data_IF_393164470786
#
_entry.id   IF_393164470786
#
_cell.length_a   1.000
_cell.length_b   1.000
_cell.length_c   1.000
_cell.angle_alpha   90.00
_cell.angle_beta   90.00
_cell.angle_gamma   90.00
#
_symmetry.space_group_name_H-M   'P 1'
#
loop_
_entity.id
_entity.type
_entity.pdbx_description
1 polymer ?
#
# COMPACT_ATOMS: atom_id res chain seq x y z
N UNK A 1 -18.37 3.34 -5.84
CA UNK A 1 -17.25 3.09 -6.92
C UNK A 1 -18.13 1.81 -7.91
N UNK A 2 -17.50 1.69 -8.95
CA UNK A 2 -17.55 0.91 -9.90
C UNK A 2 -15.98 0.34 -10.58
N UNK A 3 -15.80 -0.81 -10.30
CA UNK A 3 -14.61 -1.67 -10.72
C UNK A 3 -14.75 -2.01 -12.08
N UNK A 4 -13.66 -1.43 -12.95
CA UNK A 4 -13.28 -1.86 -14.43
C UNK A 4 -12.27 -2.41 -14.39
N UNK A 5 -12.57 -3.92 -14.91
CA UNK A 5 -11.18 -4.78 -14.93
C UNK A 5 -10.43 -5.14 -16.31
N UNK A 6 -9.55 -5.21 -16.45
CA UNK A 6 -9.04 -6.05 -18.15
C UNK A 6 -9.40 -4.65 -19.27
N UNK A 7 -8.76 -3.37 -18.66
CA UNK A 7 -8.85 -2.45 -19.50
C UNK A 7 -7.35 -2.64 -20.08
N UNK A 8 -7.11 -2.76 -21.23
CA UNK A 8 -5.74 -2.97 -21.70
C UNK A 8 -5.38 -1.63 -22.58
N UNK A 9 -4.83 -1.48 -22.55
CA UNK A 9 -3.67 -0.01 -23.26
C UNK A 9 -2.52 -0.27 -23.44
N UNK A 10 -1.61 -0.05 -24.66
CA UNK A 10 -0.18 0.09 -25.46
C UNK A 10 0.57 0.52 -23.74
N UNK A 11 1.70 -0.06 -23.68
CA UNK A 11 2.85 0.47 -22.95
C UNK A 11 3.75 2.05 -22.99
N UNK A 12 3.20 2.48 -24.07
CA UNK A 12 3.05 4.07 -24.33
C UNK A 12 2.04 4.86 -24.55
N UNK A 13 1.09 4.62 -23.56
CA UNK A 13 -0.55 4.61 -23.94
C UNK A 13 -0.19 6.58 -23.11
N UNK A 14 -0.63 7.43 -23.49
CA UNK A 14 -0.94 8.67 -23.04
C UNK A 14 -1.69 8.89 -21.69
N UNK A 15 -1.48 9.47 -21.05
CA UNK A 15 -2.45 9.65 -19.62
C UNK A 15 -3.95 10.02 -20.12
N UNK A 16 -4.44 10.39 -20.72
CA UNK A 16 -6.01 10.75 -21.80
C UNK A 16 -6.12 9.46 -21.78
N UNK A 17 -5.86 8.45 -22.00
CA UNK A 17 -6.24 7.19 -22.71
C UNK A 17 -6.94 5.89 -21.82
N UNK A 18 -6.96 6.23 -20.66
CA UNK A 18 -7.48 5.85 -19.42
C UNK A 18 -8.83 6.20 -19.00
N UNK A 19 -9.20 7.37 -19.38
CA UNK A 19 -10.56 8.69 -19.28
C UNK A 19 -11.02 7.76 -20.58
N UNK A 20 -10.30 8.05 -21.56
CA UNK A 20 -11.22 7.65 -22.86
C UNK A 20 -11.44 6.13 -22.81
N UNK A 21 -10.90 5.32 -22.35
CA UNK A 21 -11.14 3.96 -21.88
C UNK A 21 -12.39 3.27 -21.33
N UNK A 22 -12.40 4.64 -20.16
CA UNK A 22 -13.47 4.28 -19.09
C UNK A 22 -15.12 4.78 -19.64
N UNK A 23 -14.94 6.25 -20.46
CA UNK A 23 -16.03 6.67 -21.30
C UNK A 23 -16.37 5.65 -22.49
N UNK A 24 -14.74 5.14 -22.76
CA UNK A 24 -15.66 4.11 -24.29
C UNK A 24 -15.96 2.72 -23.67
N UNK A 25 -15.71 2.34 -22.77
CA UNK A 25 -16.36 1.08 -22.04
C UNK A 25 -18.00 1.47 -21.15
N UNK A 26 -18.15 2.64 -20.30
CA UNK A 26 -19.69 2.49 -20.23
C UNK A 26 -20.13 2.90 -20.64
N UNK A 27 -19.95 3.95 -21.85
CA UNK A 27 -21.05 4.06 -23.05
C UNK A 27 -21.51 5.94 -22.21
N UNK A 28 -20.36 6.44 -21.42
CA UNK A 28 -20.71 7.78 -20.74
C UNK A 28 -19.85 8.84 -21.35
N UNK A 29 -20.58 10.07 -20.77
CA UNK A 29 -19.46 11.27 -21.57
C UNK A 29 -18.62 11.27 -20.30
N UNK A 30 -17.18 11.77 -20.45
CA UNK A 30 -15.88 12.40 -19.62
C UNK A 30 -16.44 13.38 -18.59
N UNK A 31 -17.64 14.23 -18.75
CA UNK A 31 -17.96 15.00 -18.04
C UNK A 31 -18.85 13.97 -16.20
N UNK A 32 -19.16 13.00 -16.75
CA UNK A 32 -19.86 12.27 -15.47
C UNK A 32 -18.93 11.49 -14.50
N UNK A 33 -17.58 11.63 -15.04
CA UNK A 33 -16.90 11.24 -14.12
C UNK A 33 -16.15 12.11 -13.16
N UNK A 34 -16.80 11.88 -12.23
CA UNK A 34 -16.44 12.62 -10.98
C UNK A 34 -14.21 12.23 -10.29
N UNK A 35 -14.23 11.17 -10.40
CA UNK A 35 -13.30 10.29 -10.16
C UNK A 35 -12.65 9.33 -10.70
N UNK A 36 -11.64 8.91 -10.71
CA UNK A 36 -10.99 6.80 -10.98
C UNK A 36 -9.59 6.99 -10.16
N UNK A 37 -9.55 5.70 -9.76
CA UNK A 37 -8.27 5.10 -9.26
C UNK A 37 -7.72 3.93 -9.78
N UNK A 38 -6.47 3.77 -10.08
CA UNK A 38 -5.78 2.66 -10.43
C UNK A 38 -5.73 1.71 -9.32
N UNK A 39 -6.50 1.13 -9.15
CA UNK A 39 -6.65 -0.22 -8.13
C UNK A 39 -5.15 -1.16 -8.61
N UNK A 40 -5.39 -1.69 -9.62
CA UNK A 40 -4.25 -2.45 -9.99
C UNK A 40 -3.77 -2.29 -11.33
N UNK A 41 -2.49 -2.52 -11.88
CA UNK A 41 -1.76 -1.95 -12.94
C UNK A 41 -0.72 -3.09 -13.20
N UNK A 42 -1.33 -4.03 -13.95
CA UNK A 42 -0.24 -5.57 -14.50
C UNK A 42 0.45 -5.18 -16.44
N UNK A 43 1.27 -6.03 -16.03
CA UNK A 43 1.59 -5.77 -18.25
C UNK A 43 1.46 -7.26 -18.63
N UNK A 44 1.08 -7.72 -19.70
CA UNK A 44 1.06 -8.93 -20.69
C UNK A 44 2.58 -8.45 -21.12
N UNK A 45 3.91 -9.18 -21.05
CA UNK A 45 5.08 -8.99 -21.72
C UNK A 45 5.31 -10.49 -22.69
N UNK A 46 4.31 -11.13 -23.00
CA UNK A 46 4.61 -12.68 -23.70
C UNK A 46 4.93 -12.23 -24.82
N UNK A 47 4.65 -11.21 -25.57
CA UNK A 47 4.73 -10.61 -26.68
C UNK A 47 5.89 -8.83 -26.35
N UNK A 48 7.59 -9.39 -27.08
CA UNK A 48 7.96 -8.67 -27.24
C UNK A 48 7.76 -7.25 -27.64
N UNK A 49 6.78 -7.47 -29.05
CA UNK A 49 6.62 -6.21 -29.65
C UNK A 49 5.30 -5.85 -29.59
N UNK A 50 4.63 -6.14 -28.45
CA UNK A 50 3.39 -5.65 -28.38
C UNK A 50 3.02 -6.04 -26.54
N UNK A 51 3.67 -4.92 -26.16
CA UNK A 51 3.62 -5.04 -24.45
C UNK A 51 2.45 -4.40 -24.34
N UNK A 52 1.26 -4.79 -23.80
CA UNK A 52 -0.01 -4.23 -23.33
C UNK A 52 0.22 -4.20 -21.72
N UNK A 53 -0.23 -2.92 -20.98
CA UNK A 53 -0.91 -2.40 -19.50
C UNK A 53 -2.01 -3.12 -19.33
N UNK A 54 -2.23 -3.92 -18.58
CA UNK A 54 -3.36 -4.81 -18.06
C UNK A 54 -3.88 -3.46 -16.46
N UNK A 55 -5.28 -2.70 -16.72
CA UNK A 55 -5.82 -2.05 -15.64
C UNK A 55 -6.63 -2.89 -14.86
N UNK A 56 -7.27 -2.34 -13.58
CA UNK A 56 -8.58 -2.64 -12.77
C UNK A 56 -8.23 -0.83 -12.40
N UNK A 57 -9.24 -0.34 -12.58
CA UNK A 57 -9.90 1.20 -12.20
C UNK A 57 -10.76 0.95 -11.02
N UNK A 58 -10.84 1.43 -10.24
CA UNK A 58 -12.17 1.89 -9.52
C UNK A 58 -12.60 3.64 -10.01
N UNK A 59 -13.67 3.44 -10.43
CA UNK A 59 -14.32 4.79 -10.83
C UNK A 59 -15.54 5.14 -9.92
N UNK A 60 -15.44 6.44 -9.37
CA UNK A 60 -16.72 6.87 -9.18
C UNK A 60 -17.16 8.15 -9.85
N UNK A 61 -18.60 8.14 -10.24
CA UNK A 61 -19.88 8.46 -10.66
C UNK A 61 -21.11 8.66 -10.55
N UNK A 62 -21.94 9.98 -10.89
CA UNK A 62 -23.28 9.74 -10.08
C UNK A 62 -24.62 8.42 -10.41
N UNK A 63 -24.67 7.98 -11.55
CA UNK A 63 -25.11 7.06 -11.69
C UNK A 63 -24.57 5.72 -11.63
N UNK A 64 -24.13 5.32 -10.48
CA UNK A 64 -23.29 4.32 -10.50
C UNK A 64 -24.53 2.64 -10.48
N UNK A 65 -25.58 3.25 -10.15
CA UNK A 65 -26.85 2.14 -9.42
C UNK A 65 -27.21 1.26 -11.18
N UNK A 66 -27.33 2.46 -12.25
CA UNK A 66 -27.98 2.40 -13.24
C UNK A 66 -27.00 1.45 -14.45
N UNK A 67 -25.99 2.10 -13.74
CA UNK A 67 -24.37 1.67 -15.13
C UNK A 67 -24.65 0.04 -14.74
N UNK A 68 -24.66 -0.45 -13.22
CA UNK A 68 -24.33 -1.62 -12.56
C UNK A 68 -25.51 -2.59 -13.41
N UNK A 69 -26.57 -2.12 -13.08
CA UNK A 69 -27.72 -2.85 -13.55
C UNK A 69 -27.78 -3.27 -15.43
N UNK A 70 -27.21 -1.99 -16.15
CA UNK A 70 -27.23 -2.29 -17.55
C UNK A 70 -26.13 -2.66 -17.80
N UNK A 71 -25.08 -2.77 -16.93
CA UNK A 71 -23.51 -3.61 -17.42
C UNK A 71 -23.72 -5.22 -16.64
N UNK A 72 -25.04 -5.65 -15.88
CA UNK A 72 -25.61 -6.60 -14.82
C UNK A 72 -24.68 -8.30 -15.17
N UNK A 73 -24.33 -8.12 -16.84
CA UNK A 73 -24.15 -9.19 -17.52
C UNK A 73 -22.45 -9.30 -17.86
N UNK A 74 -21.68 -8.57 -17.86
CA UNK A 74 -20.78 -7.86 -18.00
C UNK A 74 -19.67 -8.08 -16.52
N UNK A 75 -18.71 -9.59 -16.86
CA UNK A 75 -17.71 -9.66 -15.69
C UNK A 75 -16.75 -8.81 -15.20
N UNK A 76 -16.45 -7.62 -16.31
CA UNK A 76 -15.55 -6.60 -16.67
C UNK A 76 -16.18 -5.77 -15.73
N UNK A 77 -16.98 -5.15 -15.32
CA UNK A 77 -17.76 -3.76 -14.90
C UNK A 77 -18.59 -4.59 -13.67
N UNK A 78 -18.46 -4.38 -12.14
CA UNK A 78 -18.76 -4.81 -11.13
C UNK A 78 -18.98 -3.46 -9.96
N UNK A 79 -19.72 -3.91 -8.86
CA UNK A 79 -19.12 -3.31 -7.56
C UNK A 79 -17.69 -2.98 -7.23
N UNK A 80 -17.37 -1.84 -7.13
CA UNK A 80 -16.08 -1.92 -6.21
C UNK A 80 -16.40 -3.23 -4.88
N UNK A 81 -15.71 -3.84 -4.40
CA UNK A 81 -15.96 -4.15 -2.92
C UNK A 81 -15.60 -3.26 -2.03
N UNK A 82 -16.24 -3.37 -1.00
CA UNK A 82 -15.82 -2.75 0.58
C UNK A 82 -14.21 -3.43 0.90
N UNK A 83 -12.92 -2.44 0.84
CA UNK A 83 -12.00 -2.14 0.89
C UNK A 83 -11.53 -1.80 2.39
N UNK A 84 -12.03 -0.95 2.82
CA UNK A 84 -11.92 -0.32 4.32
C UNK A 84 -11.64 -1.33 5.18
N UNK A 85 -10.69 -1.44 5.96
CA UNK A 85 -10.09 -2.00 6.86
C UNK A 85 -11.34 -1.75 8.04
N UNK A 86 -11.46 -2.66 9.14
CA UNK A 86 -12.94 -2.66 10.19
C UNK A 86 -12.00 -3.56 11.26
N UNK A 87 -11.97 -2.19 11.99
CA UNK A 87 -11.11 -2.53 13.49
C UNK A 87 -12.30 -3.53 13.99
N UNK A 88 -11.83 -4.53 14.79
CA UNK A 88 -12.87 -5.49 15.45
C UNK A 88 -12.60 -5.22 16.87
N UNK A 89 -12.12 -4.20 17.38
CA UNK A 89 -12.34 -3.97 18.59
C UNK A 89 -11.93 -2.70 19.12
N UNK A 90 -12.14 -2.18 20.24
CA UNK A 90 -11.75 -1.18 20.72
C UNK A 90 -10.98 -1.14 22.10
N UNK A 91 -10.12 -0.47 22.66
CA UNK A 91 -10.15 -0.77 23.83
C UNK A 91 -10.73 -0.37 25.08
N UNK A 92 -10.95 -1.12 26.07
CA UNK A 92 -11.79 -0.53 27.57
C UNK A 92 -11.62 0.89 27.92
N UNK A 93 -12.13 1.99 28.49
CA UNK A 93 -11.71 2.99 28.76
C UNK A 93 -10.77 2.80 30.39
N UNK A 94 -11.28 1.79 30.44
CA UNK A 94 -10.50 0.90 32.17
C UNK A 94 -9.51 0.64 31.56
N UNK A 95 -8.72 0.25 30.61
CA UNK A 95 -7.74 -0.80 30.10
C UNK A 95 -6.49 -0.02 31.47
N UNK A 96 -6.02 -1.19 32.41
CA UNK A 96 -4.80 -1.42 33.07
C UNK A 96 -3.50 -1.85 32.75
N UNK A 97 -3.55 -2.77 31.74
CA UNK A 97 -2.66 -3.76 31.72
C UNK A 97 -2.28 -3.18 29.94
N UNK A 98 -0.85 -2.55 29.44
CA UNK A 98 -0.46 -2.44 28.00
C UNK A 98 -0.13 -3.34 27.42
N UNK A 99 -0.70 -3.81 26.33
CA UNK A 99 -0.15 -4.99 25.28
C UNK A 99 1.86 -4.36 25.55
N UNK A 100 2.77 -5.76 24.97
CA UNK A 100 3.65 -5.54 24.89
C UNK A 100 4.14 -6.15 23.79
N UNK A 101 4.87 -5.59 22.38
CA UNK A 101 5.16 -6.19 21.11
C UNK A 101 6.95 -5.84 21.35
N UNK A 102 7.19 -7.08 21.10
CA UNK A 102 8.84 -7.42 20.94
C UNK A 102 9.09 -7.56 19.78
N UNK A 103 10.26 -6.10 19.38
CA UNK A 103 10.24 -6.61 17.80
C UNK A 103 9.61 -5.40 17.26
N UNK A 104 10.63 -4.34 16.50
CA UNK A 104 9.75 -3.48 16.07
C UNK A 104 10.13 -3.81 13.45
N UNK A 105 10.21 -4.86 13.57
CA UNK A 105 10.18 -5.17 12.49
C UNK A 105 8.54 -5.09 11.38
N UNK A 106 8.48 -5.60 10.61
CA UNK A 106 6.67 -4.87 9.91
C UNK A 106 5.68 -5.53 10.69
N UNK A 107 5.99 -7.01 11.10
CA UNK A 107 4.83 -7.62 11.96
C UNK A 107 4.61 -6.95 13.25
N UNK A 108 5.59 -6.86 13.88
CA UNK A 108 5.86 -5.30 15.23
C UNK A 108 5.59 -4.18 14.78
N UNK A 109 5.77 -3.70 13.52
CA UNK A 109 5.19 -2.48 13.26
C UNK A 109 3.38 -2.70 13.32
N UNK A 110 2.95 -3.48 12.19
CA UNK A 110 1.48 -3.23 11.65
C UNK A 110 1.09 -3.68 13.32
N UNK A 111 1.46 -4.86 13.77
CA UNK A 111 0.94 -5.48 15.32
C UNK A 111 0.54 -3.59 16.42
N UNK A 112 1.31 -2.85 16.93
CA UNK A 112 1.90 -2.06 17.57
C UNK A 112 0.64 -0.88 16.90
N UNK A 113 0.99 -0.40 15.48
CA UNK A 113 0.06 0.45 15.00
C UNK A 113 -1.41 0.17 14.97
N UNK A 114 -2.22 -1.12 14.75
CA UNK A 114 -3.60 -1.45 14.85
C UNK A 114 -3.67 -1.55 16.25
N UNK A 115 -3.19 -1.97 17.38
CA UNK A 115 -3.42 -1.96 18.87
C UNK A 115 -3.51 -0.55 19.19
N UNK A 116 -2.77 0.21 19.06
CA UNK A 116 -2.58 1.78 18.68
C UNK A 116 -4.09 2.81 18.51
N UNK A 117 -4.33 2.68 16.82
CA UNK A 117 -5.39 2.94 16.46
C UNK A 117 -7.18 2.49 17.24
N UNK A 118 -6.88 1.62 17.48
CA UNK A 118 -7.77 0.71 18.61
C UNK A 118 -7.91 0.90 20.04
N UNK A 119 -6.58 2.28 20.53
CA UNK A 119 -6.83 2.51 21.73
C UNK A 119 -5.87 1.64 22.59
N UNK A 120 -5.24 0.80 22.43
CA UNK A 120 -4.61 -0.40 23.42
C UNK A 120 -3.17 0.30 23.86
N UNK A 121 -2.80 1.50 23.52
CA UNK A 121 -1.57 1.96 23.90
C UNK A 121 -0.60 0.84 23.79
N UNK A 122 -0.03 -0.13 23.07
CA UNK A 122 0.83 -0.85 23.05
C UNK A 122 2.61 -0.20 23.04
N UNK A 123 3.30 -0.91 23.79
CA UNK A 123 4.60 -0.83 24.07
C UNK A 123 5.11 -1.70 23.33
N UNK A 124 6.17 -0.98 22.37
CA UNK A 124 6.88 -1.55 21.10
C UNK A 124 8.75 -1.72 22.34
N UNK A 125 8.80 -2.97 22.16
CA UNK A 125 10.27 -2.55 22.43
C UNK A 125 11.22 -3.80 21.35
N UNK A 126 12.38 -3.04 21.06
CA UNK A 126 13.10 -3.58 19.78
C UNK A 126 14.60 -3.06 20.57
N UNK A 127 15.36 -4.90 20.16
CA UNK A 127 16.49 -4.70 20.89
C UNK A 127 17.64 -4.00 20.31
N UNK A 128 17.54 -3.53 18.67
CA UNK A 128 18.59 -2.68 17.67
C UNK A 128 18.25 -1.19 17.78
N UNK A 129 18.95 -0.54 17.31
CA UNK A 129 18.63 1.05 17.34
C UNK A 129 18.04 1.40 16.48
N UNK A 130 17.61 2.49 16.61
CA UNK A 130 16.52 3.55 15.42
C UNK A 130 17.56 3.34 14.34
N UNK A 131 16.49 3.95 13.30
CA UNK A 131 17.33 3.94 11.50
C UNK A 131 18.58 4.39 11.20
N UNK A 132 18.94 5.69 11.87
CA UNK A 132 19.84 6.40 11.55
C UNK A 132 21.14 5.31 12.05
N UNK A 133 20.96 5.78 13.68
CA UNK A 133 22.13 5.25 14.05
C UNK A 133 22.88 3.54 13.34
N UNK A 134 21.75 2.58 13.64
CA UNK A 134 21.49 1.18 12.65
C UNK A 134 21.84 1.45 11.20
N UNK A 135 21.05 2.42 10.92
CA UNK A 135 22.43 2.34 9.15
C UNK A 135 23.86 2.44 9.29
N UNK A 136 24.47 3.58 10.20
CA UNK A 136 25.65 4.00 10.57
C UNK A 136 26.66 2.61 11.25
N UNK A 137 26.07 1.80 11.97
CA UNK A 137 26.56 0.11 12.54
C UNK A 137 26.00 -0.76 11.20
N UNK A 138 25.26 -0.90 10.41
CA UNK A 138 25.22 -2.00 9.54
C UNK A 138 26.24 -1.55 8.24
N UNK A 139 26.55 -0.08 7.84
CA UNK A 139 27.62 0.37 6.61
C UNK A 139 28.77 0.14 7.43
N UNK A 140 29.18 0.69 8.68
CA UNK A 140 30.17 0.80 9.27
C UNK A 140 30.62 -1.02 9.24
N UNK A 141 29.79 -1.98 9.66
CA UNK A 141 30.18 -3.31 9.48
C UNK A 141 30.93 -3.56 8.30
N UNK A 142 30.00 -3.32 6.60
CA UNK A 142 30.25 -3.72 5.66
C UNK A 142 31.67 -2.87 5.20
N UNK A 143 31.88 -1.89 5.79
CA UNK A 143 32.87 -1.54 5.24
C UNK A 143 34.28 -1.55 6.06
N UNK A 144 34.30 -2.15 7.25
CA UNK A 144 35.24 -2.27 8.37
C UNK A 144 35.64 -3.36 8.95
N UNK A 145 34.40 -4.69 8.61
CA UNK A 145 34.03 -5.75 8.92
C UNK A 145 34.35 -5.90 10.88
N UNK A 146 34.14 -4.71 11.55
CA UNK A 146 33.07 -4.94 12.52
C UNK A 146 31.57 -4.72 12.53
N UNK A 147 31.38 -5.96 13.50
CA UNK A 147 29.89 -6.36 13.53
C UNK A 147 29.55 -5.99 15.37
N UNK A 148 28.45 -4.98 14.61
CA UNK A 148 27.62 -4.73 16.24
C UNK A 148 26.50 -6.09 16.42
N UNK A 149 26.30 -7.18 17.72
CA UNK A 149 25.23 -8.43 17.37
C UNK A 149 24.03 -7.48 17.70
N UNK A 150 24.01 -6.56 18.32
CA UNK A 150 22.55 -5.63 18.51
C UNK A 150 22.07 -4.72 17.59
N UNK A 151 23.12 -4.57 16.46
CA UNK A 151 22.58 -3.38 15.71
C UNK A 151 22.86 -3.69 14.01
N UNK A 152 22.28 -4.27 13.07
CA UNK A 152 22.56 -5.29 12.04
C UNK A 152 21.50 -5.10 11.03
N UNK A 153 22.23 -5.63 9.95
CA UNK A 153 21.05 -6.06 9.44
C UNK A 153 19.58 -6.80 9.30
N UNK A 154 19.91 -7.59 10.46
CA UNK A 154 18.77 -8.50 11.02
C UNK A 154 17.88 -7.18 12.20
N UNK A 155 18.56 -6.79 13.10
CA UNK A 155 17.76 -6.39 14.15
C UNK A 155 18.00 -5.12 14.31
N UNK A 156 17.11 -4.12 14.92
CA UNK A 156 16.37 -2.62 14.71
C UNK A 156 15.56 -2.28 14.06
N UNK A 157 15.27 -0.44 14.19
CA UNK A 157 14.14 -0.70 13.64
C UNK A 157 13.62 -0.37 12.35
N UNK A 158 12.22 -0.77 12.09
CA UNK A 158 11.94 -1.59 10.53
C UNK A 158 12.63 -2.83 10.51
N UNK A 159 13.35 -3.62 11.25
CA UNK A 159 13.58 -5.50 11.67
C UNK A 159 14.25 -5.68 9.90
N UNK A 160 14.40 -6.66 9.35
CA UNK A 160 15.13 -7.34 8.48
C UNK A 160 14.95 -6.52 7.12
N UNK A 161 13.34 -5.37 7.14
CA UNK A 161 12.68 -5.39 5.90
C UNK A 161 13.82 -4.14 5.60
N UNK A 162 14.37 -3.35 5.88
CA UNK A 162 14.63 -2.01 6.51
C UNK A 162 16.25 -2.16 4.99
N UNK A 163 16.65 -3.11 4.83
CA UNK A 163 18.00 -3.40 4.11
C UNK A 163 17.81 -4.14 2.95
N UNK A 164 16.34 -4.72 2.58
CA UNK A 164 15.84 -5.41 1.29
C UNK A 164 15.39 -3.96 0.44
N UNK A 165 15.16 -4.89 -0.92
CA UNK A 165 14.30 -4.51 -1.75
C UNK A 165 13.04 -3.69 -1.57
N UNK A 166 12.26 -3.95 -0.20
CA UNK A 166 11.21 -3.60 -0.24
C UNK A 166 10.00 -4.76 -0.70
N UNK A 167 10.58 -5.44 -1.91
CA UNK A 167 9.42 -5.95 -2.14
C UNK A 167 8.58 -6.89 -1.53
N UNK A 168 7.24 -6.27 -1.91
CA UNK A 168 5.60 -7.12 -1.58
C UNK A 168 5.72 -8.13 -2.16
N UNK A 169 5.77 -9.44 -1.84
CA UNK A 169 5.08 -10.53 -2.54
C UNK A 169 4.15 -10.56 -2.65
N UNK A 170 3.38 -11.87 -3.25
CA UNK A 170 2.03 -12.21 -3.53
C UNK A 170 1.45 -12.79 -2.51
N UNK A 171 0.10 -12.65 -1.83
CA UNK A 171 -0.57 -13.10 -1.32
C UNK A 171 -1.70 -13.56 -1.67
N UNK A 172 -1.82 -14.40 -2.55
CA UNK A 172 -3.04 -14.92 -3.37
C UNK A 172 -3.75 -15.73 -3.06
N UNK A 173 -3.36 -16.53 -2.07
CA UNK A 173 -3.95 -17.08 -1.10
C UNK A 173 -4.99 -16.97 0.25
N UNK A 174 -4.61 -16.27 0.11
CA UNK A 174 -5.57 -15.03 1.72
C UNK A 174 -6.84 -14.55 1.44
N UNK A 175 -7.66 -15.52 1.98
CA UNK A 175 -9.43 -15.55 1.73
C UNK A 175 -9.33 -13.52 2.24
N UNK A 176 -8.80 -13.51 2.89
CA UNK A 176 -9.48 -11.95 3.87
C UNK A 176 -8.49 -10.57 3.27
N UNK A 177 -7.95 -11.20 2.34
CA UNK A 177 -7.72 -9.66 1.78
C UNK A 177 -6.83 -8.48 2.42
N UNK A 178 -6.91 -8.84 3.78
CA UNK A 178 -6.49 -7.36 4.95
C UNK A 178 -5.64 -6.41 4.64
N UNK A 179 -6.06 -5.61 3.60
CA UNK A 179 -4.80 -4.49 2.80
C UNK A 179 -4.97 -3.29 4.11
N UNK A 180 -4.41 -3.73 5.06
CA UNK A 180 -3.71 -2.34 6.09
C UNK A 180 -3.63 -1.18 5.48
N UNK A 181 -4.16 0.01 4.55
CA UNK A 181 -3.43 0.98 3.57
C UNK A 181 -2.95 1.78 5.17
N UNK A 182 -1.95 1.69 5.11
CA UNK A 182 -1.06 2.78 5.29
C UNK A 182 -0.65 4.30 4.50
N UNK A 183 -2.14 4.97 4.98
CA UNK A 183 -2.01 6.51 4.11
C UNK A 183 -0.67 7.29 5.02
N UNK A 184 0.32 6.95 4.89
CA UNK A 184 0.84 8.55 5.65
C UNK A 184 0.75 9.35 4.90
N UNK A 185 0.30 10.27 5.62
CA UNK A 185 0.19 11.48 5.61
C UNK A 185 0.61 12.64 6.18
N UNK A 186 1.32 11.69 7.05
CA UNK A 186 2.42 12.58 8.09
C UNK A 186 4.02 12.09 7.64
N UNK A 187 4.10 11.64 6.50
CA UNK A 187 5.06 11.91 5.79
C UNK A 187 5.87 13.53 5.20
N UNK A 188 6.31 14.46 6.11
CA UNK A 188 6.66 15.95 6.07
C UNK A 188 8.36 15.33 5.78
N UNK A 189 9.06 15.59 4.44
CA UNK A 189 9.60 15.66 4.05
C UNK A 189 11.49 16.60 4.85
N UNK A 190 12.23 15.85 5.50
CA UNK A 190 13.09 16.52 6.40
C UNK A 190 13.86 17.92 5.50
N UNK A 191 13.44 19.13 6.22
CA UNK A 191 14.05 19.91 6.11
C UNK A 191 15.13 20.39 5.00
N UNK A 192 15.25 20.19 3.91
CA UNK A 192 16.77 20.49 3.23
C UNK A 192 17.44 21.58 3.92
N UNK A 193 18.55 21.06 4.58
CA UNK A 193 19.58 21.84 5.12
C UNK A 193 19.90 22.76 3.94
N UNK A 194 19.78 23.96 4.15
CA UNK A 194 20.21 25.64 3.20
C UNK A 194 21.83 25.05 3.37
N UNK A 195 22.29 24.54 2.32
CA UNK A 195 23.83 25.24 2.16
C UNK A 195 24.12 26.43 2.22
N UNK A 196 24.65 26.74 3.28
CA UNK A 196 25.70 27.71 3.27
C UNK A 196 26.26 27.95 2.32
N UNK A 197 26.35 29.22 1.46
CA UNK A 197 27.50 29.66 0.40
C UNK A 197 28.77 29.83 1.22
#
# INVERSE_FOLDING_TARGET
MIRLNEIKLPLDHKEEALEAAIVKKLGINAEDIHSFTVFRRGYDARKKSNILLIYTLDIELENEAQLLDTFSHDPHVKQTPDMEYKFVAKAPENLKERPVVIGFGPCGLFAGLVLAQMGFKPIIVERGKEVRERTKDTFGFWRKRTLNPESNVQFGEGGAGTFSDGKLYSQVKDPTFMVVRLSLSLWQPAPRKRSCM
#
